data_IF_898831096317
#
_entry.id   IF_898831096317
#
_cell.length_a   1.000
_cell.length_b   1.000
_cell.length_c   1.000
_cell.angle_alpha   90.00
_cell.angle_beta   90.00
_cell.angle_gamma   90.00
#
_symmetry.space_group_name_H-M   'P 1'
#
loop_
_entity.id
_entity.type
_entity.pdbx_description
1 polymer ?
#
# COMPACT_ATOMS: atom_id res chain seq x y z
N UNK A 1 29.72 10.51 -1.84
CA UNK A 1 29.12 10.10 -3.60
C UNK A 1 29.66 9.08 -4.45
N UNK A 2 31.13 8.71 -4.06
CA UNK A 2 32.27 7.81 -4.30
C UNK A 2 31.50 6.34 -3.83
N UNK A 3 31.48 6.13 -2.66
CA UNK A 3 31.23 5.36 -2.08
C UNK A 3 29.49 4.69 -2.40
N UNK A 4 28.79 5.12 -2.62
CA UNK A 4 27.40 5.19 -3.36
C UNK A 4 27.45 4.79 -5.11
N UNK A 5 28.53 5.47 -5.54
CA UNK A 5 28.63 5.43 -6.97
C UNK A 5 29.53 3.70 -7.20
N UNK A 6 30.36 3.46 -6.32
CA UNK A 6 30.87 1.76 -6.16
C UNK A 6 29.66 1.09 -6.09
N UNK A 7 28.87 1.46 -4.88
CA UNK A 7 27.51 0.30 -4.65
C UNK A 7 27.01 0.33 -5.85
N UNK A 8 26.50 1.16 -6.48
CA UNK A 8 25.42 1.56 -7.57
C UNK A 8 26.29 0.59 -8.85
N UNK A 9 27.15 1.08 -9.23
CA UNK A 9 28.26 -0.02 -10.31
C UNK A 9 28.29 -1.50 -10.33
N UNK A 10 28.79 -1.85 -8.31
CA UNK A 10 28.68 -3.37 -8.07
C UNK A 10 27.23 -4.08 -8.14
N UNK A 11 25.73 -3.23 -8.19
CA UNK A 11 24.85 -3.37 -8.56
C UNK A 11 24.73 -3.91 -9.59
N UNK A 12 24.48 -3.01 -10.76
CA UNK A 12 24.80 -3.08 -11.91
C UNK A 12 25.51 -4.52 -12.51
N UNK A 13 26.09 -5.19 -11.91
CA UNK A 13 27.13 -6.22 -12.50
C UNK A 13 26.37 -7.72 -12.52
N UNK A 14 25.34 -7.27 -11.23
CA UNK A 14 24.04 -8.75 -11.16
C UNK A 14 23.00 -8.60 -12.13
N UNK A 15 22.43 -9.61 -12.61
CA UNK A 15 21.56 -9.94 -13.55
C UNK A 15 20.26 -9.25 -12.70
N UNK A 16 20.08 -9.00 -11.31
CA UNK A 16 18.67 -8.40 -10.98
C UNK A 16 19.03 -6.54 -11.08
N UNK A 17 20.40 -6.46 -10.65
CA UNK A 17 20.78 -4.71 -10.98
C UNK A 17 20.23 -3.90 -12.44
N UNK A 18 20.61 -5.12 -13.31
CA UNK A 18 20.30 -4.55 -14.65
C UNK A 18 18.53 -4.86 -15.18
N UNK A 19 17.94 -5.58 -14.67
CA UNK A 19 16.55 -5.23 -14.60
C UNK A 19 15.94 -4.25 -14.09
N UNK A 20 16.71 -3.93 -12.85
CA UNK A 20 16.23 -2.93 -11.68
C UNK A 20 16.52 -1.50 -12.82
N UNK A 21 17.50 -1.26 -13.18
CA UNK A 21 18.21 -0.21 -14.18
C UNK A 21 17.10 -0.01 -15.22
N UNK A 22 16.79 -0.85 -16.09
CA UNK A 22 16.13 -1.53 -17.51
C UNK A 22 14.93 -0.69 -16.92
N UNK A 23 14.20 -1.49 -15.71
CA UNK A 23 13.03 -1.02 -15.24
C UNK A 23 12.93 0.53 -15.02
N UNK A 24 13.71 1.38 -13.99
CA UNK A 24 13.77 2.58 -13.91
C UNK A 24 13.76 3.63 -14.76
N UNK A 25 14.48 3.40 -16.12
CA UNK A 25 14.88 4.20 -17.27
C UNK A 25 13.31 4.07 -18.31
N UNK A 26 12.60 2.87 -18.38
CA UNK A 26 11.51 3.20 -19.22
C UNK A 26 10.50 3.74 -18.36
N UNK A 27 10.41 3.61 -16.59
CA UNK A 27 9.24 3.99 -15.72
C UNK A 27 9.74 5.88 -16.03
N UNK A 28 10.98 6.01 -16.04
CA UNK A 28 11.49 8.08 -16.12
C UNK A 28 10.79 8.37 -17.40
N UNK A 29 11.37 7.65 -18.58
CA UNK A 29 11.12 7.34 -20.44
C UNK A 29 9.34 8.08 -20.41
N UNK A 30 8.73 7.27 -19.55
CA UNK A 30 7.04 7.06 -19.75
C UNK A 30 6.39 8.46 -19.19
N UNK A 31 6.82 8.53 -17.79
CA UNK A 31 6.79 9.62 -17.01
C UNK A 31 6.80 11.22 -17.42
N UNK A 32 8.06 10.89 -18.41
CA UNK A 32 8.12 12.43 -19.31
C UNK A 32 7.17 12.74 -20.56
N UNK A 33 6.81 11.50 -20.95
CA UNK A 33 6.11 11.65 -21.99
C UNK A 33 4.43 11.66 -21.95
N UNK A 34 4.32 11.06 -20.72
CA UNK A 34 2.48 10.94 -20.90
C UNK A 34 1.52 11.68 -20.49
N UNK A 35 2.51 12.80 -19.73
CA UNK A 35 1.67 13.87 -19.32
C UNK A 35 1.13 14.65 -20.94
N UNK A 36 2.05 14.92 -21.54
CA UNK A 36 2.21 15.99 -23.08
C UNK A 36 1.45 15.07 -23.54
N UNK A 37 1.46 14.02 -23.95
CA UNK A 37 0.69 13.24 -24.88
C UNK A 37 -0.69 12.88 -24.68
N UNK A 38 -1.16 12.74 -23.47
CA UNK A 38 -2.64 12.62 -22.69
C UNK A 38 -2.81 14.00 -22.94
N UNK A 39 -2.60 15.18 -22.23
CA UNK A 39 -3.05 16.52 -22.69
C UNK A 39 -3.42 16.73 -24.37
N UNK A 40 -2.63 16.05 -25.03
CA UNK A 40 -2.77 16.56 -26.57
C UNK A 40 -3.81 15.61 -27.28
N UNK A 41 -3.82 14.47 -26.63
CA UNK A 41 -4.91 13.53 -27.37
C UNK A 41 -6.08 13.48 -26.02
N UNK A 42 -6.85 14.39 -25.58
CA UNK A 42 -7.90 14.49 -25.04
C UNK A 42 -7.72 13.46 -24.13
N UNK A 43 -7.02 12.94 -22.47
CA UNK A 43 -6.96 12.21 -21.97
C UNK A 43 -6.35 10.90 -22.30
N UNK A 44 -6.19 10.35 -23.73
CA UNK A 44 -5.77 9.07 -23.81
C UNK A 44 -3.82 8.93 -23.73
N UNK A 45 -3.52 8.10 -22.71
CA UNK A 45 -2.60 7.46 -22.52
C UNK A 45 -2.31 6.51 -23.38
N UNK A 46 -1.37 6.33 -24.56
CA UNK A 46 -0.86 5.19 -25.04
C UNK A 46 -0.07 4.05 -24.69
N UNK A 47 0.36 4.45 -23.47
CA UNK A 47 1.61 3.73 -22.46
C UNK A 47 0.76 2.82 -21.56
N UNK A 48 1.34 2.11 -21.29
CA UNK A 48 0.03 0.68 -20.22
C UNK A 48 0.67 1.13 -19.24
N UNK A 49 -0.01 1.08 -17.93
CA UNK A 49 0.05 1.11 -16.39
C UNK A 49 1.72 0.84 -16.65
N UNK A 50 2.21 1.83 -15.17
CA UNK A 50 3.47 1.73 -14.48
C UNK A 50 3.44 0.58 -13.63
N UNK A 51 2.49 0.22 -13.13
CA UNK A 51 2.29 -0.10 -11.88
C UNK A 51 1.00 -0.77 -12.26
N UNK A 52 0.53 -1.91 -11.63
CA UNK A 52 -0.65 -2.39 -11.57
C UNK A 52 -0.62 -2.97 -9.68
N UNK A 53 -2.06 -2.53 -9.05
CA UNK A 53 -2.29 -2.89 -7.85
C UNK A 53 -3.45 -4.15 -7.75
N UNK A 54 -3.33 -5.55 -7.26
CA UNK A 54 -4.08 -6.21 -7.22
C UNK A 54 -4.60 -6.45 -5.95
N UNK A 55 -6.06 -6.73 -6.01
CA UNK A 55 -6.07 -6.87 -4.39
C UNK A 55 -6.24 -8.52 -4.44
N UNK A 56 -5.82 -9.65 -3.55
CA UNK A 56 -5.47 -11.00 -3.81
C UNK A 56 -6.90 -11.34 -2.75
N UNK A 57 -7.02 -10.41 -2.31
CA UNK A 57 -8.51 -10.89 -0.90
C UNK A 57 -8.54 -9.46 -0.66
N UNK A 58 -9.91 -8.86 0.36
CA UNK A 58 -10.44 -7.84 1.04
C UNK A 58 -10.40 -8.77 2.58
N UNK A 59 -9.99 -9.97 2.64
CA UNK A 59 -10.44 -10.46 4.30
C UNK A 59 -9.25 -9.93 5.22
N UNK A 60 -9.53 -10.36 6.18
CA UNK A 60 -8.22 -9.37 7.17
C UNK A 60 -8.85 -10.52 8.64
N UNK A 61 -7.62 -10.46 9.44
CA UNK A 61 -7.56 -11.36 10.22
C UNK A 61 -7.33 -10.55 11.61
N UNK A 62 -7.65 -9.05 11.09
CA UNK A 62 -7.49 -7.84 12.32
C UNK A 62 -8.67 -6.69 11.90
N UNK A 63 -9.49 -6.29 13.15
CA UNK A 63 -10.15 -5.46 12.93
C UNK A 63 -9.46 -4.06 13.85
N UNK A 64 -8.55 -3.06 13.04
CA UNK A 64 -7.98 -2.23 13.51
C UNK A 64 -9.22 -1.50 13.71
N UNK A 65 -9.02 -0.50 14.75
CA UNK A 65 -9.46 0.84 15.01
C UNK A 65 -9.85 1.43 13.77
N UNK A 66 -8.93 2.19 13.19
CA UNK A 66 -8.75 2.93 11.65
C UNK A 66 -9.04 2.30 10.43
N UNK A 67 -9.26 1.13 10.12
CA UNK A 67 -9.45 0.29 9.16
C UNK A 67 -10.69 0.77 8.65
N UNK A 68 -10.50 1.42 7.35
CA UNK A 68 -11.94 1.64 6.47
C UNK A 68 -12.91 0.48 6.31
N UNK A 69 -12.33 -0.54 6.46
CA UNK A 69 -13.27 -1.85 6.22
C UNK A 69 -14.55 -1.94 7.26
N UNK A 70 -13.89 -1.33 8.13
CA UNK A 70 -15.32 -1.36 9.73
C UNK A 70 -16.32 -0.53 9.32
N UNK A 71 -15.98 0.58 8.51
CA UNK A 71 -17.23 1.61 8.21
C UNK A 71 -17.63 1.39 6.19
N UNK A 72 -17.16 0.69 5.78
CA UNK A 72 -17.89 0.22 4.56
C UNK A 72 -19.64 -0.31 4.47
N UNK A 73 -20.44 -0.53 3.28
CA UNK A 73 -20.95 -1.46 3.46
C UNK A 73 -20.55 -2.74 3.06
N UNK A 74 -21.22 -3.73 3.52
CA UNK A 74 -20.98 -5.25 3.90
C UNK A 74 -21.76 -5.55 2.26
N UNK A 75 -22.78 -5.32 2.13
CA UNK A 75 -23.67 -5.66 0.70
C UNK A 75 -22.99 -4.95 -0.26
N UNK A 76 -22.43 -4.04 -0.62
CA UNK A 76 -21.40 -3.25 -1.22
C UNK A 76 -19.84 -4.02 -1.78
N UNK A 77 -19.66 -4.56 -0.36
CA UNK A 77 -18.25 -4.99 -0.62
C UNK A 77 -18.11 -6.33 0.35
N UNK A 78 -18.94 -7.11 -0.32
CA UNK A 78 -18.69 -8.77 0.58
C UNK A 78 -16.91 -9.35 0.47
N UNK A 79 -17.08 -10.10 1.45
CA UNK A 79 -15.81 -10.84 2.01
C UNK A 79 -15.15 -11.52 0.98
N UNK A 80 -14.04 -11.53 -0.06
CA UNK A 80 -13.85 -12.85 -0.50
C UNK A 80 -12.05 -12.65 -1.23
N UNK A 81 -12.06 -13.82 -2.02
CA UNK A 81 -10.33 -13.78 -2.37
C UNK A 81 -10.77 -13.88 -4.03
N UNK A 82 -9.15 -12.94 -4.82
CA UNK A 82 -9.48 -13.12 -5.96
C UNK A 82 -9.44 -14.68 -6.37
N UNK A 83 -10.28 -15.04 -8.06
CA UNK A 83 -10.35 -15.61 -8.37
C UNK A 83 -9.32 -16.29 -9.57
N UNK A 84 -8.65 -17.42 -9.44
CA UNK A 84 -7.11 -17.38 -9.94
C UNK A 84 -7.27 -17.33 -11.54
N UNK A 85 -8.88 -17.46 -12.22
CA UNK A 85 -9.24 -16.81 -13.77
C UNK A 85 -9.56 -15.67 -14.02
N UNK A 86 -9.44 -14.61 -12.76
CA UNK A 86 -9.16 -13.48 -13.07
C UNK A 86 -8.18 -12.90 -13.06
N UNK A 87 -7.31 -13.38 -12.12
CA UNK A 87 -5.81 -13.14 -12.53
C UNK A 87 -4.61 -13.69 -13.68
N UNK A 88 -5.14 -14.74 -14.51
CA UNK A 88 -4.97 -15.05 -16.09
C UNK A 88 -5.67 -13.94 -17.03
N UNK A 89 -7.23 -13.02 -16.57
CA UNK A 89 -7.06 -11.59 -17.30
C UNK A 89 -6.35 -10.33 -17.50
N UNK A 90 -5.47 -10.82 -15.84
CA UNK A 90 -4.42 -9.89 -15.36
C UNK A 90 -2.78 -9.83 -16.21
N UNK A 91 -2.67 -11.54 -16.62
CA UNK A 91 -1.18 -11.63 -16.74
C UNK A 91 -0.88 -11.03 -17.98
N UNK A 92 -1.77 -10.37 -19.00
CA UNK A 92 -1.31 -10.09 -20.28
C UNK A 92 -0.52 -8.46 -19.97
N UNK A 93 -1.14 -7.91 -19.09
CA UNK A 93 -0.82 -6.69 -18.35
C UNK A 93 0.44 -6.52 -17.90
N UNK A 94 1.30 -7.49 -16.80
CA UNK A 94 2.43 -7.99 -15.80
C UNK A 94 2.99 -7.58 -17.10
N UNK A 95 2.98 -8.16 -17.93
CA UNK A 95 4.29 -8.03 -19.51
C UNK A 95 5.01 -6.59 -19.86
N UNK A 96 3.64 -6.01 -19.59
CA UNK A 96 4.03 -4.51 -19.86
C UNK A 96 4.17 -3.54 -18.84
N UNK A 97 4.23 -4.21 -17.30
CA UNK A 97 3.89 -3.40 -16.46
C UNK A 97 5.15 -3.31 -15.25
N UNK A 98 6.22 -2.84 -15.28
CA UNK A 98 7.33 -2.84 -14.40
C UNK A 98 7.16 -3.42 -12.75
N UNK A 99 5.83 -2.91 -12.44
CA UNK A 99 5.85 -2.66 -10.79
C UNK A 99 4.38 -3.69 -10.29
N UNK A 100 4.21 -4.33 -9.53
CA UNK A 100 3.11 -5.29 -9.45
C UNK A 100 2.63 -4.84 -7.67
N UNK A 101 1.62 -4.00 -7.08
CA UNK A 101 1.46 -4.13 -6.02
C UNK A 101 0.26 -5.43 -5.35
N UNK A 102 0.51 -6.33 -4.54
CA UNK A 102 -0.14 -7.27 -4.41
C UNK A 102 -0.79 -7.45 -3.28
N UNK A 103 -1.70 -6.05 -3.26
CA UNK A 103 -2.49 -5.59 -2.09
C UNK A 103 -2.72 -4.26 -2.55
N UNK A 104 -4.46 -3.97 -1.70
CA UNK A 104 -5.15 -2.73 -1.75
C UNK A 104 -5.60 -2.86 -0.42
N UNK A 105 -6.92 -3.93 -0.46
CA UNK A 105 -7.14 -3.36 1.15
C UNK A 105 -7.13 -5.12 1.45
N UNK A 106 -7.61 -5.83 2.84
CA UNK A 106 -7.08 -6.84 3.19
C UNK A 106 -5.67 -6.97 4.32
N UNK A 107 -5.66 -8.37 4.73
CA UNK A 107 -4.54 -9.42 4.88
C UNK A 107 -4.28 -9.92 3.42
N UNK A 108 -2.77 -9.61 2.56
CA UNK A 108 -2.70 -10.23 1.29
C UNK A 108 -2.26 -11.47 1.65
N UNK A 109 -1.55 -11.83 2.65
CA UNK A 109 -1.15 -13.58 3.26
C UNK A 109 -2.51 -14.36 3.54
N UNK A 110 -3.47 -14.23 3.86
CA UNK A 110 -5.15 -14.44 3.78
C UNK A 110 -5.21 -15.12 2.67
N UNK A 111 -4.97 -14.36 1.13
CA UNK A 111 -5.30 -14.83 -0.11
C UNK A 111 -5.16 -15.82 -0.87
N UNK A 112 -6.08 -16.90 -0.93
CA UNK A 112 -5.73 -18.24 -1.39
C UNK A 112 -5.02 -18.21 -2.38
N UNK A 113 -5.02 -17.16 -3.31
CA UNK A 113 -4.26 -16.97 -4.60
C UNK A 113 -3.33 -16.35 -4.46
N UNK A 114 -2.47 -15.91 -3.49
CA UNK A 114 -1.87 -15.15 -3.33
C UNK A 114 -0.21 -15.62 -3.75
N UNK A 115 0.42 -16.31 -3.33
CA UNK A 115 1.62 -17.08 -3.57
C UNK A 115 1.60 -17.33 -4.41
N UNK A 116 0.20 -18.32 -5.41
CA UNK A 116 0.22 -18.53 -6.78
C UNK A 116 0.63 -17.14 -7.90
N UNK A 117 -0.08 -16.41 -7.53
CA UNK A 117 -0.03 -15.30 -7.63
C UNK A 117 1.54 -14.89 -7.68
N UNK A 118 2.20 -14.45 -6.90
CA UNK A 118 3.55 -14.60 -6.83
C UNK A 118 4.44 -14.89 -7.56
N UNK A 119 4.21 -16.28 -7.48
CA UNK A 119 5.02 -18.00 -8.22
C UNK A 119 4.71 -17.44 -9.70
N UNK A 120 3.56 -17.12 -10.11
CA UNK A 120 3.54 -16.89 -11.74
C UNK A 120 4.05 -15.60 -12.24
N UNK A 121 4.30 -14.25 -11.34
CA UNK A 121 4.91 -13.14 -11.88
C UNK A 121 6.05 -13.37 -11.57
N UNK A 122 6.89 -13.79 -10.84
CA UNK A 122 7.93 -13.92 -10.63
C UNK A 122 8.95 -14.49 -11.41
N UNK A 123 8.36 -16.30 -12.10
CA UNK A 123 8.36 -17.22 -12.64
C UNK A 123 8.77 -16.32 -14.29
N UNK A 124 7.28 -16.01 -14.61
CA UNK A 124 6.90 -15.45 -16.34
C UNK A 124 7.31 -13.73 -16.78
N UNK A 125 7.69 -13.21 -15.73
CA UNK A 125 6.88 -11.44 -15.62
C UNK A 125 8.60 -10.68 -15.15
N UNK A 126 9.12 -9.83 -15.50
CA UNK A 126 10.32 -9.05 -15.00
C UNK A 126 9.45 -7.89 -14.02
N UNK A 127 8.83 -8.29 -13.04
CA UNK A 127 8.17 -7.43 -12.33
C UNK A 127 8.64 -7.40 -10.94
N UNK A 128 8.84 -5.86 -10.48
CA UNK A 128 8.98 -6.05 -8.91
C UNK A 128 7.31 -6.19 -8.37
N UNK A 129 7.54 -6.80 -7.25
CA UNK A 129 6.56 -7.39 -6.16
C UNK A 129 6.61 -6.70 -5.49
N UNK A 130 5.79 -6.02 -5.12
CA UNK A 130 5.53 -5.27 -3.10
C UNK A 130 4.17 -5.56 -2.70
N UNK A 131 4.01 -5.94 -1.52
CA UNK A 131 2.96 -5.73 -0.54
C UNK A 131 2.92 -4.98 1.07
N UNK A 132 1.92 -4.72 1.11
CA UNK A 132 1.87 -4.07 2.54
C UNK A 132 1.45 -5.60 3.43
N UNK A 133 1.67 -5.72 4.36
CA UNK A 133 1.18 -6.77 5.34
C UNK A 133 0.97 -5.90 6.70
N UNK A 134 0.13 -6.65 8.00
CA UNK A 134 0.20 -6.80 9.46
C UNK A 134 0.86 -7.14 9.99
N UNK A 135 1.57 -8.22 9.34
CA UNK A 135 2.91 -9.29 9.48
C UNK A 135 2.25 -10.23 10.46
N UNK A 136 1.20 -10.34 10.70
CA UNK A 136 0.88 -11.59 11.72
C UNK A 136 0.61 -13.21 11.18
N UNK A 137 0.97 -12.98 9.67
CA UNK A 137 0.86 -13.89 9.12
C UNK A 137 2.27 -14.37 8.45
N UNK A 138 3.40 -13.65 8.90
CA UNK A 138 4.81 -13.67 8.52
C UNK A 138 5.51 -14.83 9.44
N UNK A 139 4.64 -15.96 9.79
CA UNK A 139 5.46 -17.62 10.55
C UNK A 139 6.45 -18.13 9.58
N UNK A 140 7.29 -19.08 9.90
CA UNK A 140 8.28 -19.40 9.10
C UNK A 140 7.90 -19.91 7.82
N UNK A 141 6.71 -20.88 7.73
CA UNK A 141 6.51 -21.18 6.59
C UNK A 141 6.28 -19.93 5.34
N UNK A 142 5.58 -19.06 5.66
CA UNK A 142 5.03 -17.91 4.97
C UNK A 142 6.41 -17.18 4.29
N UNK A 143 7.30 -16.84 5.42
CA UNK A 143 8.66 -16.60 5.61
C UNK A 143 9.38 -17.01 4.47
N UNK A 144 9.49 -18.13 4.68
CA UNK A 144 10.12 -19.28 3.86
C UNK A 144 9.72 -19.24 2.15
N UNK A 145 8.14 -18.97 2.17
CA UNK A 145 7.82 -19.16 0.42
C UNK A 145 7.90 -17.46 0.10
N UNK A 146 7.60 -16.40 0.74
CA UNK A 146 8.42 -15.14 0.06
C UNK A 146 9.66 -14.85 -0.18
N UNK A 147 10.79 -15.72 0.71
CA UNK A 147 12.44 -15.62 0.29
C UNK A 147 12.65 -16.06 -0.92
N UNK A 148 11.91 -17.47 -0.59
CA UNK A 148 12.42 -18.45 -2.33
C UNK A 148 11.62 -17.85 -3.81
N UNK A 149 10.34 -17.33 -3.61
CA UNK A 149 9.57 -16.84 -4.69
C UNK A 149 10.17 -15.53 -5.03
N UNK A 150 10.88 -14.72 -4.22
CA UNK A 150 11.67 -13.30 -4.41
C UNK A 150 10.50 -12.57 -4.56
N UNK A 151 9.67 -11.78 -3.16
CA UNK A 151 9.55 -10.93 -3.11
C UNK A 151 10.00 -9.96 -2.93
N UNK A 152 9.74 -8.81 -3.59
CA UNK A 152 10.55 -7.65 -3.68
C UNK A 152 10.40 -6.84 -2.71
N UNK A 153 9.45 -6.33 -2.03
CA UNK A 153 9.41 -5.54 -0.79
C UNK A 153 8.29 -5.74 0.08
N UNK A 154 8.22 -5.62 1.45
CA UNK A 154 7.28 -6.45 2.14
C UNK A 154 6.97 -5.34 3.24
N UNK A 155 5.99 -4.46 2.63
CA UNK A 155 5.93 -2.91 4.26
C UNK A 155 5.01 -4.12 5.30
N UNK A 156 5.80 -3.43 6.27
CA UNK A 156 4.51 -4.14 7.79
C UNK A 156 4.39 -3.20 8.29
N UNK A 157 2.92 -2.72 8.62
CA UNK A 157 2.13 -1.86 9.12
C UNK A 157 2.17 -2.26 10.99
N UNK A 158 3.05 -0.69 11.43
CA UNK A 158 3.08 -0.70 12.86
C UNK A 158 2.87 0.55 13.28
N UNK A 159 1.43 0.18 14.50
CA UNK A 159 1.21 1.74 14.44
C UNK A 159 1.53 1.73 16.16
N UNK A 160 2.43 1.38 16.66
CA UNK A 160 2.67 1.70 18.02
C UNK A 160 3.92 0.94 18.45
N UNK A 161 4.48 1.16 20.01
CA UNK A 161 4.42 -0.03 20.93
C UNK A 161 3.83 -0.45 21.73
N UNK A 162 3.58 0.65 22.84
CA UNK A 162 2.32 0.40 23.57
C UNK A 162 0.59 0.55 23.10
N UNK A 163 0.53 1.44 22.27
CA UNK A 163 -0.46 2.04 21.58
C UNK A 163 -0.85 0.62 20.60
N UNK A 164 -0.17 -0.07 20.51
CA UNK A 164 -0.44 -0.84 19.00
C UNK A 164 -1.13 -2.18 19.70
N UNK A 165 -1.53 -2.49 21.07
CA UNK A 165 -2.49 -3.71 21.03
C UNK A 165 -4.11 -2.82 21.08
N UNK A 166 -4.30 -1.38 21.39
CA UNK A 166 -5.19 -0.69 21.13
C UNK A 166 -5.89 -0.80 20.12
N UNK A 167 -4.95 -0.18 19.12
CA UNK A 167 -5.24 0.05 18.07
C UNK A 167 -5.27 -0.81 17.07
N UNK A 168 -4.82 -2.11 17.22
CA UNK A 168 -4.35 -3.52 16.37
C UNK A 168 -4.98 -4.83 17.10
N UNK A 169 -5.38 -4.81 18.44
CA UNK A 169 -6.19 -5.63 19.29
C UNK A 169 -4.95 -6.87 19.70
N UNK A 170 -3.71 -6.72 19.29
CA UNK A 170 -2.72 -7.47 19.41
C UNK A 170 -1.11 -6.69 19.86
N UNK A 171 -0.19 -7.77 20.86
CA UNK A 171 0.75 -6.73 20.94
C UNK A 171 1.84 -6.52 20.29
N UNK A 172 2.68 -5.43 20.07
CA UNK A 172 3.70 -5.30 19.25
C UNK A 172 4.39 -6.72 19.25
N UNK A 173 4.75 -7.29 20.78
CA UNK A 173 5.91 -8.27 20.73
C UNK A 173 5.80 -9.70 19.22
N UNK A 174 4.28 -9.80 18.66
CA UNK A 174 3.77 -10.99 18.04
C UNK A 174 4.67 -10.54 16.52
N UNK A 175 4.50 -9.22 16.67
CA UNK A 175 4.60 -8.66 15.06
C UNK A 175 6.15 -8.67 15.28
N UNK A 176 7.09 -8.05 15.81
CA UNK A 176 8.52 -8.21 16.25
C UNK A 176 9.24 -9.35 16.12
N UNK A 177 8.24 -10.74 16.76
CA UNK A 177 8.39 -12.10 16.53
C UNK A 177 8.75 -12.33 14.96
N UNK A 178 7.72 -12.07 14.30
CA UNK A 178 7.53 -13.06 12.67
C UNK A 178 8.72 -12.09 11.72
N UNK A 179 8.25 -10.95 12.38
CA UNK A 179 10.06 -10.21 11.20
C UNK A 179 11.05 -10.84 11.97
N UNK A 180 11.63 -10.76 12.85
CA UNK A 180 12.57 -11.99 13.03
C UNK A 180 12.82 -13.13 12.41
N UNK A 181 11.86 -14.14 12.46
CA UNK A 181 11.60 -15.06 11.98
C UNK A 181 11.99 -14.61 10.01
N UNK A 182 11.51 -13.85 9.73
CA UNK A 182 11.76 -13.27 8.19
C UNK A 182 13.22 -12.79 7.88
N UNK A 183 13.67 -12.68 8.88
CA UNK A 183 15.24 -12.36 8.93
C UNK A 183 16.11 -12.99 8.91
N UNK A 184 15.46 -14.03 10.04
CA UNK A 184 16.29 -15.49 10.14
C UNK A 184 16.34 -16.49 9.01
N UNK A 185 14.74 -16.28 8.02
CA UNK A 185 14.77 -17.07 7.06
C UNK A 185 15.85 -16.57 5.80
N UNK A 186 15.41 -15.31 5.64
CA UNK A 186 16.78 -14.19 4.99
C UNK A 186 18.04 -14.76 4.74
N UNK A 187 18.54 -14.56 6.08
CA UNK A 187 20.18 -15.32 6.52
C UNK A 187 20.44 -16.67 5.95
N UNK A 188 19.03 -17.77 6.18
CA UNK A 188 19.09 -19.37 5.90
C UNK A 188 19.40 -19.15 4.32
N UNK A 189 18.97 -18.38 3.79
CA UNK A 189 18.57 -18.47 2.33
C UNK A 189 19.99 -17.88 1.76
N UNK A 190 20.57 -16.94 1.93
CA UNK A 190 21.40 -15.98 2.07
C UNK A 190 20.79 -14.66 0.62
N UNK A 191 19.19 -14.19 1.10
CA UNK A 191 18.73 -13.16 0.27
C UNK A 191 18.92 -11.88 1.29
N UNK A 192 18.87 -11.03 0.28
CA UNK A 192 18.77 -9.70 1.33
C UNK A 192 17.08 -9.20 0.87
N UNK A 193 16.33 -10.35 0.54
CA UNK A 193 14.80 -9.39 -0.22
C UNK A 193 13.94 -10.29 0.76
N UNK A 194 12.97 -9.78 1.02
CA UNK A 194 12.06 -9.04 0.89
C UNK A 194 12.54 -7.42 1.59
N UNK A 195 12.62 -6.45 0.75
CA UNK A 195 12.74 -4.89 2.08
C UNK A 195 11.58 -4.56 3.02
N UNK A 196 11.87 -4.22 4.19
CA UNK A 196 10.46 -4.36 5.24
C UNK A 196 10.98 -2.63 5.48
N UNK A 197 9.40 -1.99 5.44
CA UNK A 197 9.46 -0.96 6.32
C UNK A 197 8.46 -0.71 7.18
N UNK A 198 8.02 0.19 7.61
CA UNK A 198 6.81 0.88 8.72
C UNK A 198 5.75 1.85 8.58
N UNK A 199 4.63 1.96 8.73
CA UNK A 199 3.48 3.12 8.69
C UNK A 199 2.64 2.90 9.65
N UNK A 200 2.73 4.44 10.34
CA UNK A 200 2.01 4.93 12.08
C UNK A 200 1.01 6.42 11.47
N UNK A 201 0.41 6.54 12.48
CA UNK A 201 -0.17 7.95 13.00
C UNK A 201 -0.49 7.80 14.78
N UNK A 202 -1.19 6.78 15.39
CA UNK A 202 -2.04 7.60 16.42
C UNK A 202 -1.23 7.57 17.88
N UNK A 203 -0.37 7.39 17.80
CA UNK A 203 0.98 6.94 18.66
C UNK A 203 2.00 7.73 18.51
N UNK A 204 1.88 8.91 18.09
CA UNK A 204 2.72 10.26 17.48
C UNK A 204 3.99 10.06 18.50
N UNK A 205 3.50 10.25 19.83
CA UNK A 205 4.86 10.16 21.10
C UNK A 205 5.88 9.03 21.22
N UNK A 206 5.32 8.03 20.48
CA UNK A 206 6.17 6.72 20.49
C UNK A 206 7.09 6.35 19.21
N UNK A 207 6.56 7.62 17.89
CA UNK A 207 7.65 7.43 16.73
C UNK A 207 9.45 7.59 16.88
N UNK A 208 9.74 7.87 18.20
CA UNK A 208 11.11 7.42 18.25
C UNK A 208 11.67 6.41 18.68
N UNK A 209 10.60 5.61 19.53
CA UNK A 209 10.83 4.15 19.99
C UNK A 209 10.22 3.27 18.67
N UNK A 210 10.02 3.98 17.63
CA UNK A 210 9.63 2.91 17.04
C UNK A 210 10.60 2.64 16.01
N UNK A 211 11.50 3.88 15.76
CA UNK A 211 12.38 3.80 15.10
C UNK A 211 13.53 3.03 15.57
N UNK A 212 13.57 2.84 17.16
CA UNK A 212 14.23 2.29 17.73
C UNK A 212 14.54 0.63 18.03
N UNK A 213 12.50 0.28 17.49
CA UNK A 213 12.30 -0.85 16.92
C UNK A 213 12.55 -1.45 15.83
N UNK A 214 12.61 -0.42 14.69
CA UNK A 214 13.03 -0.45 13.13
C UNK A 214 14.62 -1.00 13.15
N UNK A 215 15.27 0.28 13.83
CA UNK A 215 16.87 -0.21 14.09
C UNK A 215 17.28 -1.47 14.48
N UNK A 216 16.41 -2.19 15.73
CA UNK A 216 16.42 -3.10 15.92
C UNK A 216 16.17 -4.70 15.26
N UNK A 217 15.52 -4.63 14.22
CA UNK A 217 14.83 -5.02 13.43
C UNK A 217 15.57 -5.14 11.87
N UNK A 218 16.78 -4.54 12.14
CA UNK A 218 17.58 -4.28 10.74
C UNK A 218 16.55 -3.47 9.84
N UNK A 219 15.45 -2.98 9.57
CA UNK A 219 14.84 -2.29 9.09
C UNK A 219 15.83 -0.76 8.75
N UNK A 220 16.01 -0.32 7.21
CA UNK A 220 17.01 1.00 7.09
C UNK A 220 15.76 1.90 6.56
N UNK A 221 14.22 1.70 6.14
CA UNK A 221 13.38 2.59 6.12
C UNK A 221 12.34 2.39 6.81
N UNK A 222 11.71 4.02 6.99
CA UNK A 222 10.17 3.81 8.29
C UNK A 222 9.37 5.04 6.94
N UNK A 223 8.29 4.84 7.10
CA UNK A 223 7.17 5.84 6.83
C UNK A 223 6.38 6.12 8.27
N UNK A 224 6.07 7.09 7.64
CA UNK A 224 4.75 7.67 8.43
C UNK A 224 3.76 8.85 7.59
N UNK A 225 2.53 8.34 8.11
CA UNK A 225 1.44 8.37 6.88
C UNK A 225 0.50 9.01 8.11
N UNK A 226 -0.14 10.14 7.00
CA UNK A 226 -1.75 10.03 8.01
C UNK A 226 -2.54 9.57 7.61
N UNK A 227 -3.31 8.64 8.94
CA UNK A 227 -4.37 8.16 8.46
C UNK A 227 -5.81 8.84 8.51
N UNK A 228 -6.51 8.66 7.98
CA UNK A 228 -8.17 9.26 7.83
C UNK A 228 -9.26 8.66 8.59
N UNK A 229 -9.88 9.63 8.73
CA UNK A 229 -10.85 9.30 9.52
C UNK A 229 -12.53 9.19 9.11
N UNK A 230 -12.79 7.72 9.30
CA UNK A 230 -14.09 6.91 8.93
C UNK A 230 -14.94 7.57 9.89
N UNK A 231 -14.76 7.72 10.68
CA UNK A 231 -15.84 8.01 11.83
C UNK A 231 -15.51 9.25 12.29
N UNK A 232 -16.64 10.12 13.17
CA UNK A 232 -16.72 11.16 14.01
C UNK A 232 -15.30 11.37 15.18
N UNK A 233 -15.90 10.25 15.74
CA UNK A 233 -14.92 10.61 17.20
C UNK A 233 -13.24 10.10 16.58
N UNK A 234 -13.03 9.84 15.34
CA UNK A 234 -11.51 9.75 14.75
C UNK A 234 -10.82 10.92 14.11
N UNK A 235 -11.73 12.03 14.37
CA UNK A 235 -11.43 13.42 13.73
C UNK A 235 -10.50 13.83 14.10
N UNK A 236 -10.68 13.74 15.86
CA UNK A 236 -9.49 14.62 17.10
C UNK A 236 -7.82 13.74 16.69
N UNK A 237 -8.36 12.55 16.18
CA UNK A 237 -7.10 11.66 16.56
C UNK A 237 -6.09 11.99 15.09
N UNK A 238 -6.41 12.96 14.21
CA UNK A 238 -5.87 13.69 12.78
C UNK A 238 -4.59 14.48 13.47
N UNK A 239 -2.96 14.16 12.89
CA UNK A 239 -2.37 14.87 13.43
C UNK A 239 -2.28 16.91 12.70
N UNK A 240 -3.05 16.84 11.89
CA UNK A 240 -3.99 18.07 11.76
C UNK A 240 -4.57 18.73 12.90
N UNK A 241 -5.10 18.09 14.07
CA UNK A 241 -5.76 18.59 15.39
C UNK A 241 -4.66 18.71 15.90
N UNK A 242 -3.29 18.36 15.95
CA UNK A 242 -2.29 18.73 17.20
C UNK A 242 -1.37 18.75 16.50
N UNK A 243 -0.76 19.70 15.82
CA UNK A 243 0.09 19.91 14.63
C UNK A 243 1.42 20.01 15.63
N UNK A 244 1.18 21.17 17.01
CA UNK A 244 2.89 21.66 17.62
C UNK A 244 3.05 19.94 18.40
N UNK A 245 2.13 19.20 18.68
CA UNK A 245 2.16 17.69 19.64
C UNK A 245 2.98 16.89 18.39
N UNK A 246 2.83 16.88 16.84
CA UNK A 246 3.18 16.20 16.11
C UNK A 246 4.70 16.75 15.81
N UNK A 247 4.78 17.78 15.69
CA UNK A 247 6.37 18.19 15.17
C UNK A 247 7.38 18.59 16.16
N UNK A 248 6.71 18.07 18.02
CA UNK A 248 7.26 18.01 18.71
C UNK A 248 8.44 16.63 18.82
N UNK A 249 7.41 15.56 18.60
CA UNK A 249 7.99 14.07 18.41
C UNK A 249 8.06 13.84 17.18
N UNK A 250 8.07 14.81 15.97
CA UNK A 250 8.66 14.49 14.92
C UNK A 250 10.15 14.83 14.77
N UNK A 251 10.39 15.63 15.48
CA UNK A 251 11.76 16.35 15.53
C UNK A 251 12.73 15.09 16.43
N UNK A 252 12.31 14.97 17.43
CA UNK A 252 12.62 13.54 18.54
C UNK A 252 13.13 12.91 17.87
N UNK A 253 11.97 12.05 16.73
CA UNK A 253 12.48 10.62 16.09
C UNK A 253 13.38 11.25 15.15
N UNK A 254 13.38 11.94 14.14
CA UNK A 254 14.62 12.70 13.40
C UNK A 254 15.78 12.07 13.45
N UNK A 255 15.70 13.14 15.47
CA UNK A 255 17.28 12.91 15.43
C UNK A 255 17.68 11.68 16.19
N UNK A 256 16.57 10.75 16.16
CA UNK A 256 17.07 9.46 17.00
C UNK A 256 17.22 8.57 15.44
N UNK A 257 16.06 9.15 14.53
CA UNK A 257 16.14 8.23 13.20
C UNK A 257 17.88 8.32 12.55
N UNK A 258 18.37 9.75 12.62
CA UNK A 258 19.79 10.01 12.30
C UNK A 258 21.03 9.44 12.98
N UNK A 259 20.64 9.08 14.31
CA UNK A 259 21.28 8.34 15.52
C UNK A 259 22.06 7.22 14.84
N UNK A 260 20.38 5.85 15.09
CA UNK A 260 20.35 4.52 14.61
C UNK A 260 20.77 4.41 12.89
N UNK A 261 20.89 5.56 12.43
CA UNK A 261 20.48 5.35 10.31
C UNK A 261 19.48 4.43 10.05
N UNK A 262 18.50 5.00 10.23
CA UNK A 262 17.04 4.52 10.03
C UNK A 262 16.63 5.94 8.89
N UNK A 263 16.17 5.41 7.43
CA UNK A 263 15.65 6.71 6.59
C UNK A 263 14.08 6.76 7.21
N UNK A 264 13.85 7.86 7.83
CA UNK A 264 12.43 8.19 8.61
C UNK A 264 12.20 9.42 7.64
N UNK A 265 10.75 8.44 6.77
CA UNK A 265 9.54 9.78 5.85
C UNK A 265 8.36 10.10 7.00
N UNK A 266 8.55 11.59 6.93
CA UNK A 266 6.95 12.55 7.58
C UNK A 266 6.55 12.49 6.65
N UNK A 267 5.08 12.47 7.31
CA UNK A 267 4.03 13.25 6.61
C UNK A 267 4.09 14.62 6.63
N UNK A 268 3.55 15.52 6.08
CA UNK A 268 3.49 16.91 6.48
C UNK A 268 2.82 17.27 7.23
N UNK A 269 2.90 18.26 7.79
CA UNK A 269 2.01 18.94 9.16
C UNK A 269 1.16 20.37 8.72
N UNK A 270 1.59 20.47 7.40
CA UNK A 270 0.82 21.75 6.73
C UNK A 270 0.10 20.93 5.58
N UNK A 271 -0.98 22.04 5.14
CA UNK A 271 -1.87 21.71 3.57
C UNK A 271 -1.46 22.06 2.99
N UNK A 272 -0.90 20.51 2.03
CA UNK A 272 -0.23 20.38 0.96
C UNK A 272 -1.67 19.79 -0.39
N UNK A 273 -0.82 20.43 -1.46
CA UNK A 273 -1.80 19.97 -2.77
C UNK A 273 -0.50 19.14 -3.23
N UNK A 274 -0.97 18.50 -4.39
CA UNK A 274 -0.06 17.05 -4.67
C UNK A 274 -0.76 17.12 -6.56
N UNK A 275 -0.13 17.04 -7.35
CA UNK A 275 -0.45 16.39 -8.55
C UNK A 275 -0.61 14.50 -8.45
N UNK A 276 -1.53 14.76 -8.78
CA UNK A 276 -2.05 12.97 -8.71
C UNK A 276 -1.98 12.28 -9.94
N UNK A 277 -0.76 11.12 -9.92
CA UNK A 277 0.26 10.93 -11.13
C UNK A 277 -1.06 9.23 -11.54
N UNK A 278 -1.62 8.41 -9.95
CA UNK A 278 -2.27 7.34 -10.35
C UNK A 278 -2.96 7.19 -11.67
N UNK A 279 -3.85 7.91 -11.79
CA UNK A 279 -5.11 7.99 -12.98
C UNK A 279 -3.62 7.52 -14.20
N UNK A 280 -2.88 8.38 -14.73
CA UNK A 280 -1.78 7.63 -15.47
C UNK A 280 -0.60 6.99 -15.23
N UNK A 281 -0.36 6.64 -14.43
CA UNK A 281 0.36 5.62 -13.55
C UNK A 281 -0.20 3.62 -13.60
N UNK A 282 -0.94 3.91 -12.74
CA UNK A 282 -1.50 2.86 -11.61
C UNK A 282 -2.57 2.27 -12.52
N UNK A 283 -3.23 1.07 -12.41
CA UNK A 283 -4.83 0.22 -12.58
C UNK A 283 -4.75 -0.50 -11.22
N UNK A 284 -6.09 -0.30 -10.57
CA UNK A 284 -6.20 -0.83 -9.47
C UNK A 284 -7.20 -1.77 -9.84
N UNK A 285 -7.22 -2.88 -9.76
CA UNK A 285 -7.96 -4.11 -9.76
C UNK A 285 -8.51 -4.97 -8.54
N UNK A 286 -9.87 -4.95 -8.66
CA UNK A 286 -10.22 -5.32 -7.24
C UNK A 286 -10.56 -7.04 -7.40
N UNK A 287 -11.04 -7.70 -6.32
CA UNK A 287 -11.20 -9.17 -6.06
C UNK A 287 -11.80 -9.59 -6.86
N UNK A 288 -12.83 -9.30 -7.64
CA UNK A 288 -14.29 -8.98 -8.64
C UNK A 288 -14.04 -8.71 -9.38
N UNK A 289 -12.74 -7.71 -9.90
CA UNK A 289 -12.80 -7.79 -11.52
C UNK A 289 -12.88 -6.45 -11.49
N UNK A 290 -13.52 -5.29 -10.58
CA UNK A 290 -13.93 -4.39 -10.92
C UNK A 290 -12.35 -3.23 -10.60
N UNK A 291 -12.52 -2.71 -12.01
CA UNK A 291 -10.84 -1.55 -11.90
C UNK A 291 -11.45 -0.36 -11.51
N UNK A 292 -10.58 0.23 -11.21
CA UNK A 292 -10.69 1.47 -10.48
C UNK A 292 -9.54 2.60 -10.79
N UNK A 293 -9.66 3.85 -11.00
CA UNK A 293 -8.71 4.77 -11.42
C UNK A 293 -7.93 5.54 -10.05
N UNK A 294 -8.22 4.84 -9.44
CA UNK A 294 -6.82 5.46 -8.08
C UNK A 294 -7.22 4.61 -6.56
N UNK A 295 -6.47 4.80 -5.70
CA UNK A 295 -6.54 4.07 -4.48
C UNK A 295 -7.39 4.05 -3.59
N UNK A 296 -8.21 6.20 -3.98
CA UNK A 296 -8.72 6.12 -3.27
C UNK A 296 -10.36 5.89 -3.60
N UNK A 297 -10.52 5.32 -4.52
CA UNK A 297 -11.83 5.02 -5.57
C UNK A 297 -12.24 3.71 -5.16
N UNK A 298 -11.01 2.70 -4.42
CA UNK A 298 -11.42 1.66 -4.30
C UNK A 298 -12.42 1.35 -2.86
N UNK A 299 -13.78 0.89 -3.30
CA UNK A 299 -14.92 0.66 -2.57
C UNK A 299 -15.65 2.10 -2.17
N UNK A 300 -15.72 3.19 -2.92
CA UNK A 300 -15.87 4.44 -2.84
C UNK A 300 -17.26 3.44 -4.29
N UNK A 301 -18.49 3.67 -3.79
CA UNK A 301 -19.28 2.69 -4.95
C UNK A 301 -19.52 3.86 -6.26
N UNK A 302 -18.67 4.93 -6.32
CA UNK A 302 -19.16 6.32 -7.35
C UNK A 302 -18.13 6.11 -8.29
N UNK A 303 -16.84 5.49 -8.17
CA UNK A 303 -16.37 5.59 -9.68
C UNK A 303 -15.61 4.32 -9.84
N UNK A 304 -16.42 2.92 -10.93
CA UNK A 304 -15.94 2.03 -11.31
C UNK A 304 -15.37 2.58 -12.49
N UNK A 305 -14.62 2.29 -13.14
CA UNK A 305 -14.01 2.59 -14.69
C UNK A 305 -14.14 1.27 -15.60
N UNK A 306 -14.36 -0.13 -15.23
CA UNK A 306 -14.88 -1.04 -15.96
C UNK A 306 -14.58 -2.30 -15.32
N UNK A 307 -14.74 -3.41 -15.51
CA UNK A 307 -14.71 -4.99 -15.13
C UNK A 307 -13.86 -5.81 -16.18
N UNK A 308 -12.91 -6.73 -15.66
CA UNK A 308 -12.01 -7.87 -16.41
C UNK A 308 -12.75 -8.35 -16.71
N UNK A 309 -13.87 -9.00 -16.36
CA UNK A 309 -15.00 -9.94 -16.97
C UNK A 309 -15.60 -9.72 -18.18
N UNK A 310 -15.80 -8.07 -18.27
CA UNK A 310 -16.72 -7.59 -19.29
C UNK A 310 -15.65 -6.82 -20.51
N UNK A 311 -14.56 -6.14 -19.77
CA UNK A 311 -13.76 -5.17 -21.02
C UNK A 311 -12.20 -5.82 -21.13
N UNK A 312 -11.92 -5.97 -21.99
CA UNK A 312 -10.26 -5.74 -22.29
C UNK A 312 -9.75 -4.55 -20.81
N UNK A 313 -8.10 -5.04 -20.70
CA UNK A 313 -7.60 -3.88 -19.98
C UNK A 313 -7.27 -2.89 -20.69
N UNK A 314 -6.98 -2.52 -21.79
CA UNK A 314 -6.41 -1.75 -22.60
C UNK A 314 -8.29 -0.46 -23.24
N UNK A 315 -9.22 -1.00 -23.40
CA UNK A 315 -10.32 -0.60 -23.29
C UNK A 315 -11.03 -0.04 -22.11
N UNK A 316 -10.63 -0.23 -20.47
CA UNK A 316 -10.55 0.26 -19.44
C UNK A 316 -9.94 1.37 -19.42
N UNK A 317 -8.43 1.22 -19.76
CA UNK A 317 -7.22 2.28 -19.50
C UNK A 317 -7.32 3.46 -19.92
N UNK A 318 -8.47 3.72 -20.99
CA UNK A 318 -8.65 4.64 -22.06
C UNK A 318 -9.78 4.84 -22.85
N UNK A 319 -10.51 4.08 -21.52
CA UNK A 319 -12.51 4.44 -21.66
C UNK A 319 -12.64 6.38 -21.50
N UNK A 320 -13.78 6.63 -22.15
CA UNK A 320 -13.96 7.97 -21.50
C UNK A 320 -13.52 8.59 -20.44
N UNK A 321 -14.42 7.59 -19.04
CA UNK A 321 -14.29 8.17 -17.91
C UNK A 321 -13.14 8.66 -17.52
N UNK A 322 -11.95 7.56 -17.85
CA UNK A 322 -10.48 8.08 -17.40
C UNK A 322 -9.71 8.87 -18.07
N UNK A 323 -10.51 9.23 -19.55
CA UNK A 323 -9.81 10.38 -20.26
C UNK A 323 -10.63 11.54 -19.38
N UNK A 324 -11.67 11.76 -19.37
CA UNK A 324 -12.37 12.73 -18.74
C UNK A 324 -11.53 13.25 -17.34
N UNK A 325 -11.22 12.21 -16.27
CA UNK A 325 -10.29 12.17 -15.18
C UNK A 325 -9.07 12.94 -14.88
N UNK A 326 -8.07 12.13 -16.23
CA UNK A 326 -6.73 12.79 -16.70
C UNK A 326 -6.95 14.43 -17.21
N UNK A 327 -8.00 14.21 -17.93
CA UNK A 327 -8.41 15.70 -18.51
C UNK A 327 -8.38 17.00 -17.39
N UNK A 328 -9.51 16.08 -16.54
CA UNK A 328 -9.40 17.08 -15.79
C UNK A 328 -8.51 17.53 -14.22
N UNK A 329 -7.47 16.45 -14.26
CA UNK A 329 -6.27 16.77 -13.36
C UNK A 329 -5.39 17.38 -14.25
N UNK A 330 -4.93 17.54 -15.76
CA UNK A 330 -4.36 18.21 -16.04
C UNK A 330 -4.69 19.67 -16.85
N UNK A 331 -5.58 20.24 -16.65
CA UNK A 331 -6.42 21.78 -16.91
C UNK A 331 -6.75 21.79 -15.49
N UNK A 332 -7.09 21.40 -14.36
CA UNK A 332 -7.86 21.38 -13.03
C UNK A 332 -9.14 22.04 -13.38
N UNK A 333 -9.62 21.70 -14.35
CA UNK A 333 -11.10 22.41 -15.22
C UNK A 333 -12.25 20.87 -15.23
N UNK A 334 -13.49 21.77 -14.50
CA UNK A 334 -14.32 20.07 -14.29
C UNK A 334 -14.01 18.91 -13.67
N UNK A 335 -12.88 19.25 -12.43
CA UNK A 335 -12.70 18.40 -12.08
C UNK A 335 -14.02 17.60 -11.19
N UNK A 336 -14.14 15.98 -11.25
CA UNK A 336 -14.94 15.21 -10.45
C UNK A 336 -15.11 15.41 -8.90
N UNK A 337 -16.21 15.33 -7.93
CA UNK A 337 -16.66 15.88 -7.19
C UNK A 337 -16.13 15.19 -6.18
N UNK A 338 -15.48 13.94 -6.54
CA UNK A 338 -14.31 12.73 -5.62
C UNK A 338 -13.14 13.44 -5.61
N UNK A 339 -12.30 13.70 -6.65
CA UNK A 339 -10.82 14.24 -7.04
C UNK A 339 -10.82 15.31 -6.39
N UNK A 340 -11.49 16.44 -6.28
CA UNK A 340 -11.96 17.73 -5.07
C UNK A 340 -11.73 17.73 -3.46
N UNK A 341 -12.24 16.25 -3.26
CA UNK A 341 -12.60 15.61 -1.81
C UNK A 341 -11.63 14.68 -1.70
N UNK A 342 -10.61 14.43 -2.66
CA UNK A 342 -9.89 13.37 -2.61
C UNK A 342 -8.38 13.98 -1.38
N UNK A 343 -7.98 13.32 -0.10
CA UNK A 343 -6.83 13.65 0.62
C UNK A 343 -5.07 13.22 -0.03
N UNK A 344 -5.32 12.65 -1.22
CA UNK A 344 -3.98 12.27 -2.30
C UNK A 344 -4.09 13.41 -2.67
N UNK A 345 -4.72 14.07 -3.15
CA UNK A 345 -4.68 15.17 -4.03
C UNK A 345 -4.07 16.75 -3.57
N UNK A 346 -5.21 16.54 -2.52
CA UNK A 346 -5.17 17.75 -1.15
C UNK A 346 -4.88 17.11 -0.07
N UNK A 347 -3.91 17.38 0.94
CA UNK A 347 -3.64 16.45 2.40
C UNK A 347 -3.70 17.79 3.14
N UNK A 348 -5.22 17.71 3.96
CA UNK A 348 -4.83 18.74 5.02
C UNK A 348 -6.40 18.03 5.68
N UNK A 349 -6.93 18.44 6.75
CA UNK A 349 -8.13 17.84 7.80
C UNK A 349 -9.34 17.66 7.24
N UNK A 350 -9.80 18.66 6.46
CA UNK A 350 -11.01 18.30 5.79
C UNK A 350 -11.12 17.45 5.03
N UNK A 351 -10.06 17.06 3.81
CA UNK A 351 -9.98 16.11 3.02
C UNK A 351 -9.46 14.53 3.43
N UNK A 352 -8.53 14.83 4.91
CA UNK A 352 -8.63 13.25 5.71
C UNK A 352 -10.19 13.16 6.23
N UNK A 353 -10.95 13.69 6.35
CA UNK A 353 -12.43 13.38 6.82
C UNK A 353 -12.99 12.75 5.55
N UNK A 354 -13.15 11.48 5.93
CA UNK A 354 -14.45 10.87 4.79
C UNK A 354 -14.38 11.34 3.44
N UNK A 355 -13.71 10.38 2.74
CA UNK A 355 -13.98 9.72 1.34
C UNK A 355 -14.85 8.58 0.59
N UNK A 356 -15.33 7.82 2.03
CA UNK A 356 -16.38 7.02 1.53
C UNK A 356 -17.39 7.48 2.18
N UNK A 357 -18.78 6.89 0.91
CA UNK A 357 -19.98 6.99 1.81
C UNK A 357 -20.38 6.69 3.02
N UNK A 358 -21.83 7.38 3.74
CA UNK A 358 -21.90 7.35 5.24
C UNK A 358 -22.64 6.00 4.79
N UNK A 359 -22.09 4.93 5.26
CA UNK A 359 -22.84 3.99 5.84
C UNK A 359 -22.96 4.40 7.40
N UNK A 360 -23.95 4.51 8.17
CA UNK A 360 -24.31 4.83 9.55
C UNK A 360 -23.40 5.31 10.75
N UNK A 361 -22.36 5.76 10.09
CA UNK A 361 -21.04 6.37 11.15
C UNK A 361 -21.45 7.42 11.71
N UNK A 362 -23.13 7.39 12.43
CA UNK A 362 -23.10 8.06 14.07
C UNK A 362 -23.26 7.45 15.28
N UNK A 363 -22.89 6.20 14.77
CA UNK A 363 -22.58 5.15 16.14
C UNK A 363 -21.11 4.55 16.54
N UNK A 364 -20.79 4.83 17.79
CA UNK A 364 -19.81 4.57 18.35
C UNK A 364 -18.46 3.59 17.36
N UNK A 365 -17.57 3.44 18.60
CA UNK A 365 -16.43 2.13 17.70
C UNK A 365 -16.93 0.82 17.72
N UNK A 366 -17.40 0.10 16.72
CA UNK A 366 -17.70 -1.17 16.03
C UNK A 366 -17.47 -1.75 17.34
N UNK A 367 -18.70 -2.51 18.23
CA UNK A 367 -18.63 -3.55 19.20
C UNK A 367 -17.27 -4.64 19.48
N UNK A 368 -17.04 -4.92 18.06
CA UNK A 368 -15.95 -5.99 17.71
C UNK A 368 -14.48 -5.28 17.31
N UNK A 369 -14.53 -4.18 16.99
CA UNK A 369 -12.78 -3.82 16.97
C UNK A 369 -11.75 -4.07 17.99
N UNK A 370 -11.39 -4.51 17.50
CA UNK A 370 -9.82 -5.17 18.57
C UNK A 370 -9.84 -6.39 19.06
N UNK A 371 -10.05 -7.67 17.93
CA UNK A 371 -10.06 -8.89 18.57
C UNK A 371 -9.32 -9.76 16.97
N UNK A 372 -8.33 -10.71 17.52
CA UNK A 372 -8.03 -11.71 16.37
C UNK A 372 -9.33 -12.47 15.95
N UNK A 373 -9.75 -12.47 14.44
CA UNK A 373 -10.25 -13.95 14.58
C UNK A 373 -10.27 -15.04 14.72
N UNK A 374 -11.08 -16.26 14.79
CA UNK A 374 -10.74 -17.49 15.69
C UNK A 374 -9.83 -18.14 14.52
N UNK A 375 -10.03 -18.45 13.50
CA UNK A 375 -9.26 -18.83 12.69
C UNK A 375 -7.71 -18.56 12.77
N UNK A 376 -7.77 -17.51 13.02
CA UNK A 376 -6.15 -16.36 12.64
C UNK A 376 -5.12 -17.25 14.50
N UNK A 377 -6.29 -16.98 15.21
CA UNK A 377 -5.71 -17.72 16.83
C UNK A 377 -5.18 -19.24 16.67
N UNK A 378 -6.21 -19.51 15.84
CA UNK A 378 -5.47 -21.58 15.93
C UNK A 378 -4.91 -21.27 14.73
N UNK A 379 -4.46 -20.73 13.49
CA UNK A 379 -3.25 -20.87 13.03
C UNK A 379 -1.78 -20.13 13.69
N UNK A 380 -2.01 -19.20 14.24
CA UNK A 380 -0.68 -18.75 15.48
C UNK A 380 -0.57 -19.66 16.28
N UNK A 381 -1.31 -20.06 16.58
CA UNK A 381 -1.20 -21.32 17.66
C UNK A 381 -0.41 -22.63 16.88
N UNK A 382 -1.13 -22.97 15.76
CA UNK A 382 -0.46 -24.37 15.22
C UNK A 382 1.09 -24.10 14.69
N UNK A 383 0.97 -22.87 13.80
CA UNK A 383 2.29 -22.76 13.52
C UNK A 383 3.51 -21.70 14.25
N UNK A 384 3.11 -21.56 16.08
CA UNK A 384 4.50 -21.22 16.81
C UNK A 384 5.08 -21.92 17.91
#
# INVERSE_FOLDING_TARGET
MIAQTRKGVALLGTSDGRKQLKRSIVRGLREQFMYPIARMTGGHNPFPPVQIAIEPTNRCNLKCEFCARLYWDEADNPEDDIPIELFEKIEPLLAKSPKVILQIFGEPLMGKAFFNMLERIKKNYDCHVGFNTNGILLHRRNAERLVRLGADEVYVSIDGTDAFKEIRGIPIKSMVRNINILNEVKAELGSTKPDVGIAMKKNVHETADLVDVAASLGIKKMWVSHMEAHADYLIDELLFSHVELARTHFDIAKARAKEVGVDLVLPPLEKTEYFCDQPFNTMWINWDGAVRPCCRAVYANTIDIGNLYENTWDEIWNNQAVKDLRMSLLTGEGMIEFCEKCSHRVLCKDHLIRILPRGNAEEGRPAEAATLDQETQAEVQINA
#
